data_IF_873805223372
#
_entry.id   IF_873805223372
#
_cell.length_a   1.000
_cell.length_b   1.000
_cell.length_c   1.000
_cell.angle_alpha   90.00
_cell.angle_beta   90.00
_cell.angle_gamma   90.00
#
_symmetry.space_group_name_H-M   'P 1'
#
loop_
_entity.id
_entity.type
_entity.pdbx_description
1 polymer ?
#
# COMPACT_ATOMS: atom_id res chain seq x y z
N UNK A 1 -23.61 22.82 11.11
CA UNK A 1 -24.15 22.63 12.73
C UNK A 1 -23.34 23.16 13.53
N UNK A 2 -24.31 22.84 14.32
CA UNK A 2 -24.07 23.18 16.19
C UNK A 2 -23.85 22.19 17.26
N UNK A 3 -23.19 22.50 18.19
CA UNK A 3 -22.70 21.81 19.52
C UNK A 3 -21.39 20.86 19.35
N UNK A 4 -21.08 20.45 20.42
CA UNK A 4 -19.79 19.30 19.93
C UNK A 4 -20.07 18.24 20.24
N UNK A 5 -19.07 17.54 20.19
CA UNK A 5 -19.15 16.16 19.90
C UNK A 5 -18.58 15.13 21.05
N UNK A 6 -19.41 14.29 21.55
CA UNK A 6 -18.83 14.00 22.77
C UNK A 6 -17.81 12.93 22.71
N UNK A 7 -18.44 11.77 21.88
CA UNK A 7 -17.70 11.19 21.44
C UNK A 7 -16.85 10.79 19.79
N UNK A 8 -16.09 10.53 19.59
CA UNK A 8 -15.30 10.30 17.96
C UNK A 8 -15.83 8.76 18.05
N UNK A 9 -16.64 8.98 16.81
CA UNK A 9 -16.75 7.78 16.30
C UNK A 9 -15.90 6.85 16.12
N UNK A 10 -15.86 5.39 16.33
CA UNK A 10 -14.71 4.56 15.59
C UNK A 10 -15.01 4.55 14.12
N UNK A 11 -13.50 3.92 13.98
CA UNK A 11 -13.56 3.55 12.28
C UNK A 11 -14.46 2.85 11.74
N UNK A 12 -14.89 2.64 10.50
CA UNK A 12 -16.17 1.79 10.01
C UNK A 12 -17.27 1.85 10.14
N UNK A 13 -17.82 2.81 11.02
CA UNK A 13 -19.19 2.87 11.75
C UNK A 13 -19.85 3.67 11.13
N UNK A 14 -19.31 4.66 10.09
CA UNK A 14 -19.93 5.53 9.34
C UNK A 14 -20.33 5.45 7.61
N UNK A 15 -21.52 5.58 7.10
CA UNK A 15 -21.39 5.22 6.05
C UNK A 15 -21.30 6.65 5.37
N UNK A 16 -20.19 7.19 4.37
CA UNK A 16 -19.89 7.82 3.85
C UNK A 16 -20.68 8.33 2.02
N UNK A 17 -21.48 8.46 2.53
CA UNK A 17 -22.72 9.38 1.75
C UNK A 17 -22.74 10.88 1.30
N UNK A 18 -23.62 11.38 -0.19
CA UNK A 18 -24.15 13.01 0.19
C UNK A 18 -25.41 12.75 1.44
N UNK A 19 -25.39 13.62 2.60
CA UNK A 19 -26.73 14.02 3.55
C UNK A 19 -27.40 15.01 3.29
N UNK A 20 -28.21 15.28 3.36
CA UNK A 20 -29.33 16.41 3.22
C UNK A 20 -29.86 16.68 4.69
N UNK A 21 -29.72 17.57 5.10
CA UNK A 21 -29.92 18.44 6.50
C UNK A 21 -30.37 19.69 6.31
N UNK A 22 -31.42 20.30 7.29
CA UNK A 22 -31.96 20.91 7.76
C UNK A 22 -31.33 22.32 8.51
N UNK A 23 -31.41 23.29 8.37
CA UNK A 23 -30.64 24.27 9.30
C UNK A 23 -31.01 24.05 10.36
N UNK A 24 -29.73 24.24 11.70
CA UNK A 24 -29.82 23.63 13.18
C UNK A 24 -29.80 22.53 13.56
N UNK A 25 -29.47 21.53 12.45
CA UNK A 25 -28.77 19.93 13.06
C UNK A 25 -27.47 20.19 13.88
N UNK A 26 -27.47 19.08 15.03
CA UNK A 26 -26.58 19.29 15.24
C UNK A 26 -25.48 18.52 14.87
N UNK A 27 -24.26 18.62 15.29
CA UNK A 27 -23.39 17.82 15.29
C UNK A 27 -23.16 15.90 15.02
N UNK A 28 -24.09 15.79 16.35
CA UNK A 28 -24.41 14.25 16.96
C UNK A 28 -25.34 13.88 16.12
N UNK A 29 -26.26 14.68 15.98
CA UNK A 29 -27.54 13.85 14.65
C UNK A 29 -27.14 14.16 13.41
N UNK A 30 -25.66 14.24 12.88
CA UNK A 30 -25.24 14.05 11.68
C UNK A 30 -24.53 12.73 11.83
N UNK A 31 -23.90 12.72 12.89
CA UNK A 31 -23.07 11.19 13.22
C UNK A 31 -23.91 10.24 13.15
N UNK A 32 -25.02 10.14 13.96
CA UNK A 32 -26.02 9.62 14.61
C UNK A 32 -26.87 8.83 13.05
N UNK A 33 -27.18 9.74 12.27
CA UNK A 33 -27.99 9.47 10.80
C UNK A 33 -26.83 8.75 9.56
N UNK A 34 -25.92 9.21 9.67
CA UNK A 34 -24.43 8.21 9.21
C UNK A 34 -24.43 7.04 9.69
N UNK A 35 -24.12 6.90 11.13
CA UNK A 35 -24.09 5.68 11.67
C UNK A 35 -25.58 4.60 11.27
N UNK A 36 -26.38 5.16 10.95
CA UNK A 36 -27.99 4.37 11.43
C UNK A 36 -27.97 4.00 9.78
N UNK A 37 -27.36 5.22 8.71
CA UNK A 37 -27.40 4.64 7.22
C UNK A 37 -26.09 3.30 7.37
N UNK A 38 -25.18 3.26 7.72
CA UNK A 38 -23.91 2.12 7.75
C UNK A 38 -24.73 0.82 8.22
N UNK A 39 -25.33 0.99 9.07
CA UNK A 39 -25.66 -0.42 9.91
C UNK A 39 -27.04 -0.77 9.37
N UNK A 40 -28.12 0.32 8.00
CA UNK A 40 -28.75 -0.34 7.55
C UNK A 40 -28.25 -0.88 6.18
N UNK A 41 -27.02 -0.18 5.41
CA UNK A 41 -26.20 -0.92 4.30
C UNK A 41 -25.70 -2.04 4.49
N UNK A 42 -24.85 -2.36 5.72
CA UNK A 42 -24.07 -3.38 6.39
C UNK A 42 -24.89 -4.43 5.96
N UNK A 43 -25.80 -4.66 6.90
CA UNK A 43 -27.35 -5.63 7.02
C UNK A 43 -27.58 -6.18 5.80
N UNK A 44 -28.00 -5.17 4.52
CA UNK A 44 -28.81 -5.51 3.67
C UNK A 44 -27.39 -6.54 2.55
N UNK A 45 -26.22 -5.40 2.54
CA UNK A 45 -25.31 -6.40 1.96
C UNK A 45 -25.07 -7.62 2.61
N UNK A 46 -24.77 -7.56 4.17
CA UNK A 46 -24.25 -9.10 4.48
C UNK A 46 -25.11 -9.98 4.25
N UNK A 47 -26.98 -10.27 4.50
CA UNK A 47 -27.26 -10.45 3.73
C UNK A 47 -27.40 -11.59 2.46
N UNK A 48 -26.99 -10.29 1.61
CA UNK A 48 -26.71 -11.23 0.02
C UNK A 48 -25.90 -10.98 -0.26
N UNK A 49 -24.21 -11.49 0.54
CA UNK A 49 -23.17 -11.88 0.48
C UNK A 49 -22.85 -12.76 -0.25
N UNK A 50 -22.40 -13.07 -1.00
CA UNK A 50 -21.57 -14.59 -1.26
C UNK A 50 -21.35 -15.79 -0.57
N UNK A 51 -22.21 -16.80 -0.44
CA UNK A 51 -22.28 -17.85 0.96
C UNK A 51 -20.53 -18.10 1.27
N UNK A 52 -19.71 -18.26 0.47
CA UNK A 52 -18.43 -19.16 0.44
C UNK A 52 -17.23 -17.90 1.07
N UNK A 53 -17.46 -16.93 1.52
CA UNK A 53 -16.33 -16.44 2.01
C UNK A 53 -15.97 -16.74 3.10
N UNK A 54 -14.23 -16.66 2.85
CA UNK A 54 -13.57 -16.66 4.19
C UNK A 54 -13.68 -15.61 5.58
N UNK A 55 -14.76 -14.98 5.58
CA UNK A 55 -14.90 -13.73 6.31
C UNK A 55 -16.29 -14.42 6.89
N UNK A 56 -15.87 -14.45 8.44
CA UNK A 56 -17.47 -14.63 9.41
C UNK A 56 -18.40 -14.06 10.00
N UNK A 57 -17.67 -12.59 9.94
CA UNK A 57 -19.39 -11.47 10.44
C UNK A 57 -19.07 -10.24 9.82
N UNK A 58 -19.96 -9.75 9.79
CA UNK A 58 -20.05 -8.17 9.37
C UNK A 58 -19.13 -7.13 9.80
N UNK A 59 -18.44 -7.13 11.16
CA UNK A 59 -17.32 -6.24 11.21
C UNK A 59 -15.81 -7.28 10.24
N UNK A 60 -16.11 -8.19 9.88
CA UNK A 60 -14.74 -8.40 9.21
C UNK A 60 -14.92 -8.04 8.10
N UNK A 61 -16.74 -7.84 7.63
CA UNK A 61 -16.75 -7.53 6.14
C UNK A 61 -16.11 -5.95 5.99
N UNK A 62 -16.41 -5.08 7.10
CA UNK A 62 -16.43 -3.96 6.63
C UNK A 62 -15.13 -3.68 7.23
N UNK A 63 -14.44 -4.55 7.75
CA UNK A 63 -12.25 -4.30 7.44
C UNK A 63 -12.11 -4.80 6.45
N UNK A 64 -12.23 -5.55 5.65
CA UNK A 64 -11.90 -6.01 4.35
C UNK A 64 -12.39 -4.72 3.33
N UNK A 65 -13.70 -4.29 3.38
CA UNK A 65 -14.20 -3.32 2.97
C UNK A 65 -13.43 -1.76 2.67
N UNK A 66 -13.32 -1.62 4.18
CA UNK A 66 -11.80 -0.37 4.44
C UNK A 66 -10.99 -0.69 4.02
N UNK A 67 -10.11 -1.73 3.59
CA UNK A 67 -8.51 -2.11 2.94
C UNK A 67 -9.09 -1.72 1.46
N UNK A 68 -9.92 -2.37 0.89
CA UNK A 68 -10.12 -2.48 -0.58
C UNK A 68 -10.72 -0.51 -0.92
N UNK A 69 -11.31 0.13 -0.10
CA UNK A 69 -11.54 1.32 -0.18
C UNK A 69 -10.51 2.30 -0.10
N UNK A 70 -9.03 2.27 0.49
CA UNK A 70 -8.00 2.37 0.41
C UNK A 70 -6.81 2.09 -0.96
N UNK A 71 -7.20 0.76 -1.42
CA UNK A 71 -6.64 0.48 -2.56
C UNK A 71 -7.00 0.94 -3.76
N UNK A 72 -8.54 1.18 -3.40
CA UNK A 72 -8.80 1.06 -5.03
C UNK A 72 -9.01 2.54 -5.42
N UNK A 73 -8.79 3.45 -6.39
CA UNK A 73 -8.98 4.50 -7.04
C UNK A 73 -10.05 4.65 -8.31
N UNK A 74 -9.63 3.39 -9.35
CA UNK A 74 -10.93 3.17 -10.46
C UNK A 74 -12.38 2.25 -9.57
N UNK A 75 -13.49 3.06 -10.11
CA UNK A 75 -14.51 2.10 -9.77
C UNK A 75 -14.48 0.84 -9.90
N UNK A 76 -14.55 0.34 -11.30
CA UNK A 76 -14.60 -1.02 -11.89
C UNK A 76 -13.64 -1.73 -11.70
N UNK A 77 -12.08 -2.10 -11.28
CA UNK A 77 -11.20 -2.40 -10.20
C UNK A 77 -11.76 -3.08 -8.74
N UNK A 78 -12.75 -2.51 -8.64
CA UNK A 78 -12.63 -2.44 -6.82
C UNK A 78 -13.06 -4.13 -6.35
N UNK A 79 -13.96 -4.89 -7.30
CA UNK A 79 -14.84 -6.47 -6.98
C UNK A 79 -13.48 -7.06 -7.05
N UNK A 80 -12.54 -6.30 -8.38
CA UNK A 80 -11.30 -7.48 -8.39
C UNK A 80 -10.24 -7.46 -7.35
N UNK A 81 -10.33 -6.45 -6.96
CA UNK A 81 -8.91 -6.08 -5.55
C UNK A 81 -9.43 -6.62 -4.57
N UNK A 82 -10.76 -6.50 -4.44
CA UNK A 82 -11.62 -7.68 -3.31
C UNK A 82 -11.13 -8.67 -3.28
N UNK A 83 -11.66 -9.46 -4.64
CA UNK A 83 -11.16 -10.88 -5.10
C UNK A 83 -9.27 -11.29 -4.88
N UNK A 84 -8.86 -10.53 -4.59
CA UNK A 84 -7.48 -10.89 -4.62
C UNK A 84 -7.28 -10.67 -3.14
N UNK A 85 -7.62 -10.37 -2.24
CA UNK A 85 -7.78 -10.33 -0.86
C UNK A 85 -8.43 -11.32 -0.38
N UNK A 86 -10.01 -11.71 -0.90
CA UNK A 86 -10.34 -13.07 -0.40
C UNK A 86 -9.78 -14.06 -1.13
N UNK A 87 -8.80 -14.27 -2.25
CA UNK A 87 -8.36 -15.49 -2.61
C UNK A 87 -7.00 -15.66 -1.85
N UNK A 88 -6.22 -14.34 -1.65
CA UNK A 88 -5.12 -14.31 -0.23
C UNK A 88 -5.90 -15.02 0.85
N UNK A 89 -7.15 -14.59 1.84
CA UNK A 89 -7.44 -15.02 3.06
C UNK A 89 -7.99 -16.37 2.79
N UNK A 90 -8.51 -16.99 1.87
CA UNK A 90 -8.51 -18.79 1.38
C UNK A 90 -7.20 -19.35 1.64
N UNK A 91 -5.98 -18.65 0.88
CA UNK A 91 -4.86 -19.88 0.78
C UNK A 91 -4.05 -19.27 1.66
N UNK A 92 -4.46 -18.27 2.85
CA UNK A 92 -3.21 -18.07 4.24
C UNK A 92 -2.44 -17.20 3.75
N UNK A 93 -2.74 -16.40 2.61
CA UNK A 93 -1.57 -15.54 2.37
C UNK A 93 -1.35 -14.40 3.38
N UNK A 94 -1.03 -13.66 3.35
CA UNK A 94 -0.50 -12.47 3.65
C UNK A 94 -1.12 -11.29 2.89
N UNK A 95 -2.24 -9.90 3.51
CA UNK A 95 -2.87 -9.55 2.62
C UNK A 95 -1.81 -8.52 2.07
N UNK A 96 -0.57 -8.39 2.90
CA UNK A 96 0.65 -6.87 2.05
C UNK A 96 -0.19 -5.85 1.70
N UNK A 97 -1.06 -5.34 2.83
CA UNK A 97 -1.80 -3.69 2.14
C UNK A 97 -1.02 -2.51 2.80
N UNK A 98 -0.58 -2.14 1.91
CA UNK A 98 0.18 -0.50 2.41
C UNK A 98 -0.63 0.40 2.98
N UNK A 99 -2.00 0.53 2.80
CA UNK A 99 -2.68 1.15 3.56
C UNK A 99 -2.73 0.52 5.33
N UNK A 100 -2.66 0.00 5.32
CA UNK A 100 -2.69 -0.74 6.87
C UNK A 100 -1.35 -0.65 7.58
N UNK A 101 -0.30 -0.44 7.11
CA UNK A 101 0.76 -0.52 7.77
C UNK A 101 0.97 1.40 8.12
N UNK A 102 0.25 2.41 6.86
CA UNK A 102 -0.04 3.56 7.43
C UNK A 102 -1.17 3.61 8.62
N UNK A 103 -2.13 3.18 8.01
CA UNK A 103 -3.22 3.04 9.76
C UNK A 103 -2.53 2.43 10.88
N UNK A 104 -1.69 1.88 11.19
CA UNK A 104 -1.16 1.27 12.46
C UNK A 104 -0.12 2.40 12.45
N UNK A 105 0.40 3.70 11.64
CA UNK A 105 1.77 4.33 12.35
C UNK A 105 0.78 5.56 12.63
N UNK A 106 -0.11 6.24 11.97
CA UNK A 106 -0.67 7.36 12.34
C UNK A 106 -2.18 7.23 12.70
N UNK A 107 -2.95 6.35 13.06
CA UNK A 107 -3.82 6.07 13.83
C UNK A 107 -5.25 6.88 13.26
N UNK A 108 -5.08 6.65 11.90
CA UNK A 108 -6.65 7.32 11.07
C UNK A 108 -6.26 9.10 11.17
N UNK A 109 -5.44 9.66 11.78
CA UNK A 109 -4.98 10.92 11.76
C UNK A 109 -4.82 12.03 10.55
N UNK A 110 -4.15 11.09 9.39
CA UNK A 110 -3.53 11.55 8.20
C UNK A 110 -3.21 10.74 7.06
N UNK A 111 -2.63 10.90 6.19
CA UNK A 111 -1.52 10.16 5.78
C UNK A 111 0.12 10.50 6.28
N UNK A 112 1.01 9.74 6.09
CA UNK A 112 2.24 9.81 6.21
C UNK A 112 2.97 10.84 5.97
N UNK A 113 2.54 11.46 4.85
CA UNK A 113 3.08 12.87 4.10
C UNK A 113 4.57 12.11 3.24
N UNK A 114 5.08 11.07 3.25
CA UNK A 114 5.99 10.55 2.60
C UNK A 114 6.08 9.03 2.32
N UNK A 115 6.57 8.34 1.26
CA UNK A 115 6.80 7.12 1.38
C UNK A 115 6.90 6.03 3.26
N UNK A 116 6.57 4.87 2.60
CA UNK A 116 6.73 3.94 3.95
C UNK A 116 8.38 3.52 3.37
N UNK A 117 8.68 3.44 5.22
CA UNK A 117 9.84 2.93 4.93
C UNK A 117 10.26 1.31 4.94
N UNK A 118 11.70 0.51 4.55
CA UNK A 118 11.80 -1.00 4.90
C UNK A 118 11.48 -0.95 5.99
N UNK A 119 11.52 -0.61 7.03
CA UNK A 119 11.98 -0.77 8.79
C UNK A 119 10.55 -0.42 9.31
N UNK A 120 9.48 0.08 8.71
CA UNK A 120 8.08 -0.29 8.80
C UNK A 120 6.61 -1.49 8.13
N UNK A 121 7.98 -1.97 7.34
CA UNK A 121 7.48 -2.99 6.53
C UNK A 121 7.68 -4.29 7.18
N UNK A 122 8.46 -4.52 8.08
CA UNK A 122 8.93 -5.19 9.05
C UNK A 122 8.66 -5.13 10.58
N UNK A 123 8.37 -3.65 10.65
CA UNK A 123 8.03 -3.41 12.33
C UNK A 123 6.50 -4.41 12.32
N UNK A 124 6.42 -5.24 13.41
CA UNK A 124 5.26 -5.74 14.18
C UNK A 124 3.96 -4.69 14.86
N UNK A 125 3.26 -5.21 13.68
CA UNK A 125 1.71 -3.70 14.50
C UNK A 125 0.28 -4.90 14.57
N UNK A 126 -0.56 -4.37 14.92
CA UNK A 126 -1.44 -5.76 14.75
C UNK A 126 -2.45 -5.01 13.15
N UNK A 127 -1.58 -4.02 13.06
CA UNK A 127 -2.18 -3.64 11.73
C UNK A 127 -1.47 -3.72 10.34
N UNK A 128 -0.33 -3.94 10.60
CA UNK A 128 0.81 -4.38 9.75
C UNK A 128 0.18 -5.78 9.03
N UNK A 129 -0.32 -5.61 7.86
CA UNK A 129 -0.38 -6.86 7.15
C UNK A 129 0.22 -7.42 6.23
N UNK A 130 1.99 -7.24 6.52
CA UNK A 130 3.16 -8.03 6.19
C UNK A 130 3.37 -8.80 7.17
N UNK A 131 2.92 -8.92 8.43
CA UNK A 131 3.95 -9.37 9.42
C UNK A 131 2.02 -10.54 9.84
N UNK A 132 1.26 -9.63 10.21
CA UNK A 132 0.19 -10.61 10.47
C UNK A 132 -0.60 -11.45 9.67
N UNK A 133 -1.47 -12.44 9.60
CA UNK A 133 -1.84 -13.53 9.43
C UNK A 133 -3.73 -13.02 9.23
N UNK A 134 -4.06 -13.25 7.98
CA UNK A 134 -5.52 -12.33 7.85
C UNK A 134 -5.94 -11.16 7.77
N UNK A 135 -6.77 -10.40 8.44
CA UNK A 135 -7.84 -9.43 8.97
C UNK A 135 -6.73 -8.87 9.95
N UNK A 136 -6.44 -7.32 9.69
CA UNK A 136 -6.56 -6.62 10.94
C UNK A 136 -7.35 -6.87 11.93
N UNK A 137 -7.10 -6.20 13.45
CA UNK A 137 -8.40 -6.15 14.36
C UNK A 137 -9.59 -5.19 14.08
N UNK A 138 -9.54 -4.55 12.91
CA UNK A 138 -10.42 -3.68 12.85
C UNK A 138 -10.44 -2.76 11.47
N UNK A 139 -11.17 -2.00 11.34
CA UNK A 139 -11.61 -1.22 9.71
C UNK A 139 -10.16 -0.42 9.99
N UNK A 140 -9.34 0.37 8.84
CA UNK A 140 -8.90 1.35 8.76
C UNK A 140 -9.31 2.60 8.19
N UNK A 141 -10.73 2.75 7.93
CA UNK A 141 -11.37 3.68 6.87
C UNK A 141 -12.62 4.03 7.14
N UNK A 142 -13.43 4.35 7.23
CA UNK A 142 -15.23 4.54 7.19
C UNK A 142 -15.59 3.90 5.08
N UNK A 143 -16.03 2.84 5.01
CA UNK A 143 -15.50 2.21 3.68
C UNK A 143 -17.37 3.53 2.83
N UNK A 144 -17.17 3.27 1.74
CA UNK A 144 -18.29 3.96 1.03
C UNK A 144 -19.27 2.23 0.90
N UNK A 145 -20.72 2.53 0.15
CA UNK A 145 -21.04 1.48 0.27
C UNK A 145 -20.67 0.41 -1.08
N UNK A 146 -19.94 1.11 -1.98
CA UNK A 146 -19.21 0.35 -3.53
C UNK A 146 -18.65 -0.35 -2.42
N UNK A 147 -17.53 -0.50 -2.01
CA UNK A 147 -16.16 -0.98 -1.10
C UNK A 147 -17.31 -2.28 -0.43
N UNK A 148 -18.09 -1.90 0.15
CA UNK A 148 -18.72 -3.30 0.80
C UNK A 148 -19.52 -3.89 -0.03
N UNK A 149 -20.32 -3.69 -0.88
CA UNK A 149 -20.81 -4.75 -2.40
C UNK A 149 -19.63 -5.55 -2.78
N UNK A 150 -18.23 -4.56 -2.95
CA UNK A 150 -17.44 -5.48 -3.35
C UNK A 150 -16.63 -6.34 -3.03
N UNK A 151 -16.93 -6.18 -1.23
CA UNK A 151 -15.91 -7.22 -0.29
C UNK A 151 -17.00 -8.41 -0.23
N UNK A 152 -18.41 -8.17 -0.35
CA UNK A 152 -19.49 -9.11 -0.09
C UNK A 152 -19.28 -10.17 -1.23
N UNK A 153 -19.39 -9.19 -2.36
CA UNK A 153 -19.72 -10.03 -4.00
C UNK A 153 -18.10 -9.67 -4.37
N UNK A 154 -17.42 -10.02 -4.82
CA UNK A 154 -16.23 -10.39 -4.86
C UNK A 154 -16.26 -10.75 -6.68
N UNK A 155 -15.10 -10.02 -7.39
CA UNK A 155 -15.26 -10.86 -8.64
C UNK A 155 -14.58 -12.06 -8.70
N UNK A 156 -15.31 -12.78 -9.77
CA UNK A 156 -14.61 -14.61 -9.43
C UNK A 156 -13.66 -14.55 -10.12
N UNK A 157 -12.54 -14.32 -9.60
CA UNK A 157 -10.96 -14.55 -10.83
C UNK A 157 -9.92 -15.61 -9.20
N UNK A 158 -8.74 -15.75 -9.92
CA UNK A 158 -7.53 -17.01 -9.49
C UNK A 158 -6.78 -15.48 -9.14
N UNK A 159 -6.81 -14.14 -9.30
CA UNK A 159 -5.88 -13.25 -8.91
C UNK A 159 -4.98 -13.29 -7.18
N UNK A 160 -4.10 -13.19 -7.36
CA UNK A 160 -3.30 -13.29 -6.26
C UNK A 160 -2.77 -12.14 -5.60
N UNK A 161 -1.99 -11.17 -6.81
CA UNK A 161 -1.09 -10.03 -6.82
C UNK A 161 -1.91 -8.98 -7.87
N UNK A 162 -1.86 -7.94 -7.57
CA UNK A 162 -1.67 -6.74 -8.42
C UNK A 162 -0.48 -5.62 -8.21
N UNK A 163 -0.46 -5.11 -9.60
CA UNK A 163 0.24 -3.76 -9.35
C UNK A 163 0.00 -2.48 -10.58
N UNK A 164 0.58 -1.49 -9.58
CA UNK A 164 -0.02 -0.23 -10.81
C UNK A 164 0.43 -0.69 -11.98
N UNK A 165 -0.47 -0.34 -13.52
CA UNK A 165 -0.10 -0.50 -14.74
C UNK A 165 0.48 0.98 -15.30
N UNK A 166 0.40 2.14 -14.76
CA UNK A 166 0.99 3.00 -15.59
C UNK A 166 -0.28 3.73 -16.19
N UNK A 167 -1.58 3.56 -16.32
CA UNK A 167 -2.82 4.16 -16.83
C UNK A 167 -3.51 4.87 -15.73
N UNK A 168 -3.26 4.45 -14.35
CA UNK A 168 -3.91 4.68 -13.40
C UNK A 168 -4.46 3.79 -12.97
N UNK A 169 -4.61 2.23 -13.77
CA UNK A 169 -5.01 0.89 -13.16
C UNK A 169 -4.17 0.21 -12.69
N UNK A 170 -4.72 -1.29 -12.86
CA UNK A 170 -3.78 -2.25 -12.11
C UNK A 170 -3.77 -3.44 -13.00
N UNK A 171 -2.39 -4.06 -13.03
CA UNK A 171 -2.11 -5.36 -13.94
C UNK A 171 -2.38 -6.23 -12.38
N UNK A 172 -3.28 -7.62 -12.83
CA UNK A 172 -3.69 -8.35 -12.25
C UNK A 172 -3.08 -9.51 -12.75
N UNK A 173 -2.40 -10.76 -11.57
CA UNK A 173 -2.34 -11.85 -12.12
C UNK A 173 -2.17 -12.54 -10.53
N UNK A 174 -2.17 -14.30 -11.15
CA UNK A 174 -2.11 -15.15 -10.40
C UNK A 174 -1.55 -15.95 -9.71
N UNK A 175 -0.03 -15.28 -10.24
CA UNK A 175 1.00 -16.26 -10.73
C UNK A 175 2.40 -14.88 -10.08
N UNK A 176 3.34 -15.50 -8.97
CA UNK A 176 4.10 -14.68 -8.80
C UNK A 176 4.82 -13.86 -9.76
N UNK A 177 5.52 -14.85 -10.62
CA UNK A 177 6.42 -14.57 -11.93
C UNK A 177 5.81 -13.49 -12.86
N UNK A 178 4.53 -13.41 -13.46
CA UNK A 178 3.61 -12.89 -14.01
C UNK A 178 3.32 -11.51 -13.19
N UNK A 179 3.29 -11.54 -11.80
CA UNK A 179 3.45 -10.24 -10.69
C UNK A 179 4.94 -9.29 -10.95
N UNK A 180 5.92 -10.42 -10.97
CA UNK A 180 7.20 -9.48 -10.97
C UNK A 180 7.54 -9.18 -12.65
N UNK A 181 6.73 -9.59 -13.79
CA UNK A 181 7.05 -9.22 -15.04
C UNK A 181 6.43 -7.97 -15.52
N UNK A 182 5.11 -7.56 -14.48
CA UNK A 182 4.32 -6.64 -14.04
C UNK A 182 5.10 -5.15 -13.73
N UNK A 183 5.69 -5.74 -12.46
CA UNK A 183 6.34 -5.04 -11.56
C UNK A 183 7.64 -4.50 -12.82
N UNK A 184 8.47 -5.11 -13.27
CA UNK A 184 9.51 -4.95 -13.60
C UNK A 184 9.03 -3.74 -15.23
N UNK A 185 7.60 -3.93 -15.43
CA UNK A 185 7.51 -2.97 -16.60
C UNK A 185 7.15 -2.06 -16.27
N UNK A 186 6.31 -2.11 -15.06
CA UNK A 186 5.86 -0.61 -14.28
C UNK A 186 7.50 0.30 -13.98
N UNK A 187 8.44 -0.10 -13.07
CA UNK A 187 9.60 0.37 -13.16
C UNK A 187 10.03 0.71 -14.62
N UNK A 188 10.08 0.38 -15.48
CA UNK A 188 10.89 1.10 -17.02
C UNK A 188 9.93 2.01 -17.12
N UNK A 189 8.49 1.80 -17.65
CA UNK A 189 7.57 3.25 -16.95
C UNK A 189 7.85 4.27 -16.77
N UNK A 190 8.37 4.11 -15.44
CA UNK A 190 8.42 5.21 -14.39
C UNK A 190 10.05 6.05 -14.55
N UNK A 191 10.76 5.01 -15.04
CA UNK A 191 12.45 5.44 -15.59
C UNK A 191 11.89 6.30 -16.86
N UNK A 192 11.42 5.51 -17.83
CA UNK A 192 11.09 6.62 -18.95
C UNK A 192 10.53 8.34 -18.42
N UNK A 193 9.29 7.90 -17.75
CA UNK A 193 8.91 9.35 -17.62
C UNK A 193 9.82 10.25 -16.53
N UNK A 194 10.37 9.75 -16.07
CA UNK A 194 11.86 10.32 -14.96
C UNK A 194 12.78 11.35 -16.07
N UNK A 195 12.78 10.29 -17.03
CA UNK A 195 14.15 10.73 -18.06
C UNK A 195 13.37 12.00 -19.11
N UNK A 196 12.39 11.79 -19.22
CA UNK A 196 11.34 12.23 -20.50
C UNK A 196 11.37 13.81 -19.65
N UNK A 197 10.39 14.07 -18.32
CA UNK A 197 10.80 15.00 -17.35
C UNK A 197 12.22 16.07 -17.40
N UNK A 198 13.31 14.93 -17.17
CA UNK A 198 14.77 15.88 -17.28
C UNK A 198 14.25 16.82 -18.41
N UNK A 199 14.61 18.16 -18.41
CA UNK A 199 14.82 18.70 -20.06
C UNK A 199 16.42 18.36 -19.84
N UNK A 200 16.27 18.78 -21.21
CA UNK A 200 18.53 19.03 -21.81
C UNK A 200 18.27 19.86 -21.10
N UNK A 201 19.72 19.61 -20.90
CA UNK A 201 20.70 20.83 -20.15
C UNK A 201 21.03 21.52 -21.49
N UNK A 202 20.71 23.19 -21.71
CA UNK A 202 21.17 23.77 -22.49
C UNK A 202 22.25 23.81 -22.49
N UNK A 203 23.43 23.38 -23.78
CA UNK A 203 24.85 23.58 -23.47
C UNK A 203 24.77 25.23 -24.15
N UNK A 204 25.45 26.18 -23.35
CA UNK A 204 26.35 27.15 -24.18
C UNK A 204 27.08 26.85 -24.92
N UNK A 205 26.67 27.57 -26.06
CA UNK A 205 27.63 27.81 -27.28
C UNK A 205 28.77 27.97 -27.16
N UNK A 206 29.89 27.84 -27.66
CA UNK A 206 31.71 28.26 -27.90
C UNK A 206 31.65 29.91 -28.11
N UNK A 207 32.39 30.33 -26.99
CA UNK A 207 32.78 31.74 -26.95
C UNK A 207 34.68 31.52 -27.67
N UNK A 208 35.14 31.92 -28.55
CA UNK A 208 35.79 32.25 -28.69
C UNK A 208 36.99 33.27 -28.24
N UNK A 209 38.10 33.45 -27.39
CA UNK A 209 39.40 34.39 -27.89
C UNK A 209 40.69 34.36 -26.71
N UNK A 210 41.91 34.13 -27.24
CA UNK A 210 43.05 34.35 -26.49
C UNK A 210 43.56 34.36 -25.27
N UNK A 211 44.76 33.30 -25.07
CA UNK A 211 45.89 33.99 -24.06
C UNK A 211 47.03 34.75 -24.53
N UNK A 212 47.59 35.25 -23.74
CA UNK A 212 48.87 34.43 -23.67
C UNK A 212 50.02 34.93 -22.20
N UNK A 213 50.11 33.80 -21.83
CA UNK A 213 51.70 32.95 -21.48
C UNK A 213 52.61 34.06 -20.55
N UNK A 214 52.85 33.95 -19.41
CA UNK A 214 54.36 32.99 -19.20
C UNK A 214 55.10 32.25 -17.85
N UNK A 215 56.19 32.10 -17.71
CA UNK A 215 55.94 30.84 -16.94
C UNK A 215 56.65 30.25 -15.81
N UNK A 216 56.47 29.31 -14.93
CA UNK A 216 57.65 28.11 -14.20
C UNK A 216 58.08 28.38 -12.50
N UNK A 217 58.94 27.67 -11.80
CA UNK A 217 58.29 26.39 -11.21
C UNK A 217 58.75 26.09 -9.92
N UNK A 218 58.77 25.83 -8.86
CA UNK A 218 59.42 24.55 -8.08
C UNK A 218 58.85 23.36 -7.29
N UNK A 219 59.32 22.93 -7.19
CA UNK A 219 58.89 21.01 -6.77
C UNK A 219 58.92 21.19 -5.40
N UNK A 220 58.38 19.22 -4.81
CA UNK A 220 59.11 18.63 -3.67
C UNK A 220 57.90 17.22 -3.22
N UNK A 221 58.41 16.27 -3.80
CA UNK A 221 58.63 15.15 -3.63
C UNK A 221 58.14 14.82 -2.20
N UNK A 222 57.08 13.15 -2.49
CA UNK A 222 56.91 11.72 -1.26
C UNK A 222 56.74 11.55 -0.34
N UNK A 223 56.22 10.17 0.07
CA UNK A 223 55.75 9.06 -0.08
C UNK A 223 55.03 8.43 0.53
N UNK A 224 54.61 6.95 -0.37
CA UNK A 224 53.40 5.89 0.42
C UNK A 224 54.19 5.21 1.44
N UNK A 225 53.41 4.28 2.18
CA UNK A 225 53.79 2.84 2.09
C UNK A 225 52.48 1.92 1.95
N UNK A 226 53.02 0.45 1.83
CA UNK A 226 51.91 -0.83 1.73
C UNK A 226 52.11 -1.44 3.13
N UNK A 227 51.02 -2.18 2.92
CA UNK A 227 50.82 -3.37 3.11
C UNK A 227 49.85 -4.79 3.64
N UNK A 228 49.61 -5.31 3.24
CA UNK A 228 48.41 -6.45 3.52
C UNK A 228 49.01 -7.50 4.72
N UNK A 229 49.04 -8.64 5.55
CA UNK A 229 48.33 -9.77 5.02
C UNK A 229 46.88 -10.51 5.75
N UNK A 230 46.72 -11.42 5.16
CA UNK A 230 45.66 -11.91 5.78
C UNK A 230 45.21 -13.04 6.95
N UNK A 231 44.36 -13.68 7.40
CA UNK A 231 44.01 -14.83 8.19
C UNK A 231 43.00 -15.38 7.92
N UNK A 232 42.74 -16.95 7.69
CA UNK A 232 41.49 -17.80 7.53
C UNK A 232 41.48 -18.36 9.03
N UNK A 233 40.40 -19.17 9.39
CA UNK A 233 39.94 -20.10 9.95
C UNK A 233 38.69 -20.38 9.73
N UNK A 234 37.87 -21.77 10.01
CA UNK A 234 36.85 -22.78 9.17
C UNK A 234 35.85 -22.54 9.70
N UNK A 235 34.73 -23.96 9.17
CA UNK A 235 33.63 -24.01 9.88
C UNK A 235 33.73 -25.37 10.11
N UNK A 236 32.89 -25.97 10.84
CA UNK A 236 31.70 -26.94 10.54
C UNK A 236 30.20 -26.55 11.68
N UNK A 237 28.95 -27.07 10.90
CA UNK A 237 28.52 -28.08 10.76
C UNK A 237 27.19 -28.25 10.94
N UNK A 238 26.58 -29.25 10.11
CA UNK A 238 24.76 -29.04 9.74
C UNK A 238 23.96 -29.49 10.77
N UNK A 239 22.43 -28.66 10.55
CA UNK A 239 21.09 -28.82 11.11
C UNK A 239 20.24 -28.52 10.34
N UNK A 240 19.32 -29.70 10.26
CA UNK A 240 18.51 -29.50 8.96
C UNK A 240 17.35 -29.23 10.04
N UNK A 241 16.39 -28.04 8.58
CA UNK A 241 15.21 -27.59 9.12
C UNK A 241 14.65 -27.33 7.79
N UNK A 242 13.47 -27.71 7.67
CA UNK A 242 12.07 -28.62 7.05
C UNK A 242 11.31 -26.96 6.13
N UNK A 243 11.88 -26.93 5.10
CA UNK A 243 11.20 -25.62 4.07
C UNK A 243 10.09 -25.53 4.05
N UNK A 244 9.44 -24.93 5.19
CA UNK A 244 8.13 -23.99 5.10
C UNK A 244 7.84 -22.79 4.10
N UNK A 245 7.88 -22.68 2.59
CA UNK A 245 8.27 -21.62 2.09
C UNK A 245 7.13 -20.63 1.93
N UNK A 246 6.97 -20.19 3.01
CA UNK A 246 5.76 -19.00 2.81
C UNK A 246 6.27 -18.01 1.74
N UNK A 247 5.34 -17.23 0.95
CA UNK A 247 6.28 -16.96 -0.97
C UNK A 247 6.46 -15.11 -0.18
N UNK A 248 7.40 -14.63 -0.90
CA UNK A 248 8.15 -13.55 -0.60
C UNK A 248 7.84 -12.22 -0.08
N UNK A 249 7.75 -11.25 0.54
CA UNK A 249 6.82 -9.79 0.82
C UNK A 249 7.17 -9.36 -0.53
N UNK A 250 5.82 -9.21 -0.87
CA UNK A 250 5.84 -8.49 -2.36
C UNK A 250 5.50 -7.16 -1.65
N UNK A 251 6.59 -5.75 -2.10
CA UNK A 251 5.80 -4.77 -2.37
C UNK A 251 4.67 -4.24 -3.05
N UNK A 252 3.46 -3.85 -3.28
CA UNK A 252 2.92 -3.22 -4.49
C UNK A 252 3.24 -1.70 -5.38
N UNK A 253 4.88 -1.76 -4.70
CA UNK A 253 4.88 -0.83 -5.31
C UNK A 253 6.48 -1.23 -6.36
#
# INVERSE_FOLDING_TARGET
FSGSVREMPREGTMLPETYKFPRGTTREQVIARMQQAHKRALAEIWERRTPDLPIKTPEQLVTLASIVEKETGKSDERSRVASVFINRLRQKIKLQSDPTIIYGLVGGRGTLGRPIKRSEIQQPSPYNTYVVDGLPPGPIANPGRASLEAAANPARTRDLFFVADGTGGHAFSDTYDQHQKNVAKLRAIEKQIQNDTAEPTDDPVSGTANAPADPNPTATTKPAPAKKPAREVPSPRQGTVESTTSPPVVLQR
#
